data_IF_633232367307
#
_entry.id   IF_633232367307
#
_cell.length_a   1.000
_cell.length_b   1.000
_cell.length_c   1.000
_cell.angle_alpha   90.00
_cell.angle_beta   90.00
_cell.angle_gamma   90.00
#
_symmetry.space_group_name_H-M   'P 1'
#
loop_
_entity.id
_entity.type
_entity.pdbx_description
1 polymer ?
#
# COMPACT_ATOMS: atom_id res chain seq x y z
N UNK A 1 5.47 5.33 -1.27
CA UNK A 1 4.80 4.99 -2.57
C UNK A 1 3.92 3.14 -2.34
N UNK A 2 3.05 2.71 -3.51
CA UNK A 2 2.60 1.75 -4.26
C UNK A 2 2.20 1.42 -5.11
N UNK A 3 2.34 -0.14 -5.39
CA UNK A 3 1.64 -0.52 -6.41
C UNK A 3 0.27 -1.12 -5.70
N UNK A 4 -1.05 -1.25 -6.66
CA UNK A 4 -1.97 -2.44 -6.61
C UNK A 4 -2.12 -2.75 -7.62
N UNK A 5 -1.33 -4.23 -7.21
CA UNK A 5 -1.50 -5.41 -7.86
C UNK A 5 -2.86 -6.39 -8.08
N UNK A 6 -3.57 -6.06 -9.26
CA UNK A 6 -4.97 -6.57 -9.19
C UNK A 6 -5.43 -7.53 -10.40
N UNK A 7 -6.63 -8.17 -10.59
CA UNK A 7 -7.39 -8.14 -11.64
C UNK A 7 -7.72 -7.68 -12.39
N UNK A 8 -7.83 -7.18 -13.40
CA UNK A 8 -8.14 -5.85 -14.26
C UNK A 8 -9.76 -5.76 -14.19
N UNK A 9 -10.14 -7.12 -14.34
CA UNK A 9 -11.74 -7.14 -14.21
C UNK A 9 -11.99 -6.82 -12.50
N UNK A 10 -11.59 -6.40 -11.91
CA UNK A 10 -12.02 -6.06 -10.25
C UNK A 10 -12.17 -4.44 -10.50
N UNK A 11 -13.35 -4.13 -10.37
CA UNK A 11 -13.51 -2.77 -10.27
C UNK A 11 -13.16 -1.96 -9.45
N UNK A 12 -12.64 -0.54 -9.86
CA UNK A 12 -12.14 0.26 -8.64
C UNK A 12 -12.67 1.96 -9.00
N UNK A 13 -12.56 2.92 -8.53
CA UNK A 13 -12.61 4.38 -8.25
C UNK A 13 -11.37 5.15 -8.18
N UNK A 14 -11.06 5.93 -9.33
CA UNK A 14 -9.41 6.27 -9.21
C UNK A 14 -9.58 7.09 -7.37
N UNK A 15 -8.19 7.62 -7.27
CA UNK A 15 -8.20 8.46 -6.21
C UNK A 15 -8.84 10.06 -6.40
N UNK A 16 -9.88 9.54 -4.87
CA UNK A 16 -10.25 11.18 -4.73
C UNK A 16 -10.50 11.63 -3.39
N UNK A 17 -11.24 12.48 -3.07
CA UNK A 17 -11.82 13.07 -1.73
C UNK A 17 -13.01 12.39 -1.88
N UNK A 18 -13.15 11.36 -1.03
CA UNK A 18 -14.56 10.98 -0.29
C UNK A 18 -15.42 11.77 0.11
N UNK A 19 -15.95 13.27 -0.69
CA UNK A 19 -16.59 14.34 -0.17
C UNK A 19 -18.39 13.80 -0.12
N UNK A 20 -18.75 12.73 -0.72
CA UNK A 20 -20.34 12.47 -0.53
C UNK A 20 -20.10 11.19 0.32
N UNK A 21 -19.24 10.60 1.30
CA UNK A 21 -19.42 9.49 1.75
C UNK A 21 -19.86 10.28 2.80
N UNK A 22 -20.42 9.68 4.48
CA UNK A 22 -20.82 10.20 5.54
C UNK A 22 -19.26 9.93 6.50
N UNK A 23 -18.79 11.11 7.07
CA UNK A 23 -17.83 10.97 7.71
C UNK A 23 -16.28 10.83 6.63
N UNK A 24 -16.34 10.71 5.59
CA UNK A 24 -15.28 10.68 4.43
C UNK A 24 -14.56 11.46 4.15
N UNK A 25 -15.44 13.02 4.09
CA UNK A 25 -14.69 13.93 3.99
C UNK A 25 -13.46 14.51 3.19
N UNK A 26 -12.50 14.38 4.47
CA UNK A 26 -11.06 14.42 4.41
C UNK A 26 -10.39 12.95 4.04
N UNK A 27 -10.74 12.47 3.65
CA UNK A 27 -10.12 11.07 3.16
C UNK A 27 -9.48 11.05 1.34
N UNK A 28 -8.60 10.75 1.52
CA UNK A 28 -8.50 10.74 0.14
C UNK A 28 -7.86 9.57 -0.49
N UNK A 29 -8.51 8.79 -1.76
CA UNK A 29 -8.32 7.46 -1.43
C UNK A 29 -8.75 6.60 -2.91
N UNK A 30 -8.19 5.83 -3.52
CA UNK A 30 -8.96 5.20 -4.50
C UNK A 30 -9.87 4.19 -3.98
N UNK A 31 -11.11 3.77 -4.31
CA UNK A 31 -12.16 3.03 -3.58
C UNK A 31 -12.28 1.52 -4.48
N UNK A 32 -12.01 0.21 -3.93
CA UNK A 32 -12.54 -1.04 -3.98
C UNK A 32 -13.92 -1.12 -4.39
N UNK A 33 -14.26 -0.77 -5.59
CA UNK A 33 -16.06 -0.79 -5.79
C UNK A 33 -17.11 -2.44 -5.52
N UNK A 34 -15.96 -2.90 -4.95
CA UNK A 34 -16.42 -4.58 -4.70
C UNK A 34 -16.43 -4.59 -3.43
N UNK A 35 -15.83 -4.30 -2.33
CA UNK A 35 -15.44 -4.62 -0.82
C UNK A 35 -15.86 -3.51 -0.31
N UNK A 36 -15.70 -2.46 -1.42
CA UNK A 36 -16.09 -1.08 -0.61
C UNK A 36 -15.69 -0.26 0.47
N UNK A 37 -14.02 -0.85 0.70
CA UNK A 37 -12.67 -0.13 1.08
C UNK A 37 -11.75 0.36 0.31
N UNK A 38 -10.60 0.39 0.48
CA UNK A 38 -9.07 0.86 0.44
C UNK A 38 -8.20 0.29 0.54
N UNK A 39 -6.92 0.20 -0.56
CA UNK A 39 -5.86 -0.35 -0.58
C UNK A 39 -4.91 0.88 0.46
N UNK A 40 -4.70 1.96 -0.07
CA UNK A 40 -3.77 2.80 0.42
C UNK A 40 -5.22 4.19 0.29
N UNK A 41 -4.33 5.10 1.41
CA UNK A 41 -5.33 6.10 1.56
C UNK A 41 -4.57 7.47 2.76
N UNK A 42 -4.61 8.38 2.73
CA UNK A 42 -4.35 9.67 3.21
C UNK A 42 -5.82 10.32 3.62
N UNK A 43 -5.70 11.30 4.85
CA UNK A 43 -6.60 12.12 5.75
C UNK A 43 -5.70 13.27 5.51
N UNK A 44 -6.39 14.75 5.42
CA UNK A 44 -6.34 16.03 5.88
C UNK A 44 -5.83 16.16 7.28
N UNK A 45 -6.24 14.80 7.99
CA UNK A 45 -6.04 15.19 9.77
C UNK A 45 -4.09 14.66 10.18
N UNK A 46 -3.66 14.00 8.66
CA UNK A 46 -2.20 13.60 8.39
C UNK A 46 -2.11 12.15 9.23
N UNK A 47 -3.17 10.95 8.96
CA UNK A 47 -3.52 9.90 9.15
C UNK A 47 -3.36 9.26 7.54
N UNK A 48 -2.46 8.32 7.71
CA UNK A 48 -2.22 7.47 6.23
C UNK A 48 -2.55 5.54 6.85
N UNK A 49 -2.76 5.34 5.74
CA UNK A 49 -3.33 3.38 5.62
C UNK A 49 -2.52 2.73 4.89
N UNK A 50 -1.61 1.39 4.71
CA UNK A 50 -1.78 1.05 3.59
C UNK A 50 -1.82 -0.46 3.61
N UNK A 51 -2.56 -1.29 2.86
CA UNK A 51 -2.75 -2.56 3.35
C UNK A 51 -2.31 -3.70 2.29
N UNK A 52 -1.06 -4.43 2.55
CA UNK A 52 -0.82 -5.33 1.65
C UNK A 52 -1.79 -6.81 2.02
N UNK A 53 -2.07 -7.93 0.78
CA UNK A 53 -2.29 -9.50 0.96
C UNK A 53 -0.82 -10.50 1.32
N UNK A 54 -1.12 -11.27 2.24
CA UNK A 54 0.26 -11.79 2.71
C UNK A 54 -0.46 -13.36 1.88
N UNK A 55 0.66 -14.01 1.12
CA UNK A 55 0.47 -15.27 0.68
C UNK A 55 -0.10 -16.16 1.77
N UNK A 56 -0.90 -16.59 1.66
CA UNK A 56 -1.45 -17.58 2.28
C UNK A 56 -1.66 -18.83 1.72
N UNK A 57 -1.40 -20.22 2.46
CA UNK A 57 -2.62 -21.32 1.88
C UNK A 57 -3.50 -21.64 1.98
N UNK A 58 -4.64 -22.62 1.78
CA UNK A 58 -5.64 -22.38 0.98
C UNK A 58 -6.82 -23.05 2.11
N UNK A 59 -6.19 -23.14 3.48
CA UNK A 59 -6.88 -23.08 5.11
C UNK A 59 -7.80 -21.54 5.22
N UNK A 60 -6.85 -20.48 4.94
CA UNK A 60 -7.51 -19.00 5.10
C UNK A 60 -9.28 -18.68 3.98
N UNK A 61 -9.28 -19.53 3.53
CA UNK A 61 -10.59 -19.24 2.60
C UNK A 61 -11.70 -19.17 3.92
N UNK A 62 -12.07 -19.37 5.23
CA UNK A 62 -13.72 -19.36 5.69
C UNK A 62 -13.37 -17.53 6.12
N UNK A 63 -12.49 -16.87 5.53
CA UNK A 63 -11.96 -14.96 6.06
C UNK A 63 -13.75 -14.69 5.74
N UNK A 64 -13.87 -13.89 6.02
CA UNK A 64 -15.31 -13.15 5.85
C UNK A 64 -15.30 -11.60 5.60
N UNK A 65 -14.28 -10.96 6.26
CA UNK A 65 -14.00 -9.67 6.27
C UNK A 65 -13.30 -9.18 4.94
N UNK A 66 -13.10 -8.10 4.69
CA UNK A 66 -12.44 -7.51 3.22
C UNK A 66 -11.43 -6.80 4.23
N UNK A 67 -9.80 -6.87 3.78
CA UNK A 67 -8.87 -6.42 4.27
C UNK A 67 -9.00 -4.51 3.81
N UNK A 68 -9.28 -4.55 3.35
CA UNK A 68 -9.65 -2.85 2.96
C UNK A 68 -10.93 -2.50 3.55
N UNK A 69 -11.74 -3.19 4.10
CA UNK A 69 -12.42 -1.88 5.45
C UNK A 69 -11.32 -1.37 6.83
N UNK A 70 -10.40 -2.42 6.99
CA UNK A 70 -9.04 -2.02 7.82
C UNK A 70 -8.86 -0.95 7.97
N UNK A 71 -8.08 -0.80 6.49
CA UNK A 71 -7.82 0.77 5.67
C UNK A 71 -8.74 1.73 6.18
N UNK A 72 -9.86 1.69 5.56
CA UNK A 72 -10.79 2.84 5.73
C UNK A 72 -11.18 2.47 7.43
N UNK A 73 -11.41 2.13 8.31
CA UNK A 73 -11.80 1.94 9.35
C UNK A 73 -10.99 2.72 10.34
N UNK A 74 -9.61 2.50 10.15
CA UNK A 74 -8.49 3.22 10.74
C UNK A 74 -8.78 4.67 10.46
N UNK A 75 -8.64 5.20 9.13
CA UNK A 75 -8.95 6.64 8.44
C UNK A 75 -9.59 7.28 8.79
N UNK A 76 -10.38 7.05 8.67
CA UNK A 76 -12.06 7.64 9.32
C UNK A 76 -12.11 7.46 10.32
N UNK A 77 -11.74 6.54 11.88
CA UNK A 77 -11.51 6.53 12.63
C UNK A 77 -10.92 7.80 13.90
N UNK A 78 -11.30 7.45 14.82
CA UNK A 78 -10.44 8.64 15.94
C UNK A 78 -9.12 7.34 16.75
N UNK A 79 -8.61 5.97 16.81
CA UNK A 79 -7.47 5.62 17.19
C UNK A 79 -6.54 6.11 16.82
N UNK A 80 -5.31 6.09 17.63
CA UNK A 80 -3.77 6.06 17.31
C UNK A 80 -3.96 4.85 16.26
N UNK A 81 -2.50 4.89 15.70
CA UNK A 81 -2.01 4.03 14.98
C UNK A 81 -2.10 2.58 15.68
N UNK A 82 -0.78 2.80 17.20
CA UNK A 82 -1.17 1.52 17.91
C UNK A 82 -2.38 0.78 18.43
N UNK A 83 -3.37 2.64 18.92
CA UNK A 83 -4.05 1.32 20.05
C UNK A 83 -5.02 0.52 18.55
N UNK A 84 -5.40 1.15 17.35
CA UNK A 84 -5.71 0.27 16.16
C UNK A 84 -5.40 -0.74 15.89
N UNK A 85 -4.31 -0.72 15.96
CA UNK A 85 -3.38 -2.29 15.29
C UNK A 85 -3.74 -3.51 16.46
N UNK A 86 -3.61 -2.99 17.60
CA UNK A 86 -3.77 -4.00 18.81
C UNK A 86 -5.48 -4.27 19.12
N UNK A 87 -6.53 -3.58 18.89
CA UNK A 87 -7.66 -3.82 18.58
C UNK A 87 -7.56 -4.73 17.38
N UNK A 88 -7.28 -4.94 16.55
CA UNK A 88 -7.50 -5.64 15.42
C UNK A 88 -6.89 -7.22 15.88
N UNK A 89 -6.01 -7.67 17.15
CA UNK A 89 -5.17 -8.64 17.33
C UNK A 89 -5.95 -9.75 17.54
N UNK A 90 -7.20 -9.13 18.46
CA UNK A 90 -8.34 -10.13 18.82
C UNK A 90 -9.51 -10.66 17.40
N UNK A 91 -9.81 -10.16 16.66
CA UNK A 91 -9.86 -10.53 15.47
C UNK A 91 -9.99 -10.80 13.88
N UNK A 92 -8.14 -11.54 14.27
CA UNK A 92 -7.52 -11.56 13.22
C UNK A 92 -8.05 -12.55 12.47
N UNK A 93 -9.11 -13.77 12.78
CA UNK A 93 -9.50 -14.97 12.07
C UNK A 93 -10.51 -14.54 11.05
N UNK A 94 -10.88 -13.12 11.33
CA UNK A 94 -12.41 -12.80 10.22
C UNK A 94 -11.78 -12.43 8.74
N UNK A 95 -10.25 -12.21 8.71
CA UNK A 95 -9.70 -11.66 7.83
C UNK A 95 -8.53 -13.02 7.25
N UNK A 96 -8.38 -12.81 5.71
CA UNK A 96 -7.47 -13.24 4.94
C UNK A 96 -5.86 -12.60 5.25
N UNK A 97 -4.57 -13.45 5.37
CA UNK A 97 -3.05 -12.55 5.48
C UNK A 97 -3.31 -11.35 5.18
N UNK A 98 -2.88 -10.29 6.02
CA UNK A 98 -2.32 -9.19 5.27
C UNK A 98 -1.20 -8.59 5.88
N UNK A 99 -0.04 -7.72 5.87
CA UNK A 99 0.10 -6.27 6.44
C UNK A 99 -0.47 -5.34 6.01
N UNK A 100 -0.11 -4.20 7.11
CA UNK A 100 -0.81 -3.40 7.34
C UNK A 100 0.04 -1.93 7.58
N UNK A 101 0.50 -1.13 7.28
CA UNK A 101 1.13 -0.04 7.84
C UNK A 101 0.03 1.18 8.31
N UNK A 102 0.27 1.47 9.28
CA UNK A 102 -0.47 2.63 10.09
C UNK A 102 -0.03 4.17 10.46
N UNK A 103 -0.54 5.46 10.16
CA UNK A 103 0.39 5.92 10.65
C UNK A 103 -0.18 7.48 11.15
N UNK A 104 0.09 8.15 11.73
CA UNK A 104 -0.28 9.34 12.11
C UNK A 104 1.03 10.77 12.07
N UNK A 105 0.88 11.85 12.56
CA UNK A 105 1.76 12.88 13.03
C UNK A 105 2.44 12.43 14.11
N UNK A 106 2.71 11.30 15.06
CA UNK A 106 2.90 10.83 15.86
C UNK A 106 3.58 9.92 15.79
N UNK A 107 3.08 8.87 15.50
CA UNK A 107 3.78 7.38 15.03
C UNK A 107 3.22 6.54 13.55
N UNK A 108 4.09 5.95 13.71
CA UNK A 108 4.20 5.16 12.21
C UNK A 108 4.24 3.40 12.94
N UNK A 109 2.98 2.46 12.87
CA UNK A 109 2.75 1.08 13.27
C UNK A 109 2.85 0.21 11.85
N UNK A 110 3.62 -0.88 11.75
CA UNK A 110 3.51 -1.78 10.83
C UNK A 110 3.04 -3.62 11.89
N UNK A 111 1.72 -3.57 11.30
CA UNK A 111 1.49 -5.21 11.39
C UNK A 111 1.44 -6.27 10.68
N UNK A 112 1.96 -6.69 11.06
CA UNK A 112 1.58 -8.45 10.25
C UNK A 112 1.00 -9.44 11.15
N UNK A 113 -0.24 -9.86 10.15
CA UNK A 113 -1.41 -10.49 10.82
C UNK A 113 -1.09 -11.89 10.78
N UNK A 114 0.05 -12.64 10.18
CA UNK A 114 0.30 -14.02 10.14
C UNK A 114 1.17 -14.41 11.88
N UNK A 115 2.31 -13.35 11.63
CA UNK A 115 2.89 -13.12 12.97
C UNK A 115 2.35 -12.66 14.02
N UNK A 116 1.07 -11.95 13.91
CA UNK A 116 0.71 -11.84 14.87
C UNK A 116 0.77 -9.99 15.71
N UNK A 117 2.26 -9.95 14.91
CA UNK A 117 3.22 -9.07 15.35
C UNK A 117 2.85 -7.41 15.44
N UNK A 118 3.03 -6.43 16.01
CA UNK A 118 2.74 -5.11 15.75
C UNK A 118 4.10 -4.18 16.24
N UNK A 119 4.75 -3.81 15.21
CA UNK A 119 6.23 -3.33 15.12
C UNK A 119 5.67 -1.53 15.00
N UNK A 120 6.11 -0.59 16.17
CA UNK A 120 6.60 0.62 16.03
C UNK A 120 7.89 1.21 14.84
N UNK A 121 7.52 1.81 13.94
CA UNK A 121 8.58 1.80 13.24
C UNK A 121 9.31 3.32 13.76
N UNK A 122 10.93 2.92 13.79
CA UNK A 122 11.85 4.07 13.70
C UNK A 122 11.95 5.08 12.26
N UNK A 123 12.18 6.49 11.95
CA UNK A 123 12.52 6.53 11.15
C UNK A 123 13.81 6.23 10.43
N UNK A 124 12.96 5.66 9.24
CA UNK A 124 14.01 5.01 8.58
C UNK A 124 13.60 4.59 6.84
N UNK A 125 13.79 3.83 6.02
CA UNK A 125 13.57 3.07 5.03
C UNK A 125 13.10 1.91 5.24
N UNK A 126 12.08 1.58 4.77
CA UNK A 126 10.83 0.78 5.01
C UNK A 126 10.69 -0.03 3.46
N UNK A 127 10.25 -1.34 3.31
CA UNK A 127 9.70 -2.17 2.17
C UNK A 127 9.12 -3.02 2.44
N UNK A 128 7.89 -3.38 1.98
CA UNK A 128 7.33 -4.45 2.32
C UNK A 128 6.29 -5.02 0.89
N UNK A 129 5.88 -6.12 0.91
CA UNK A 129 4.97 -6.59 -0.10
C UNK A 129 4.15 -7.97 0.49
N UNK A 130 4.01 -8.77 -0.49
CA UNK A 130 3.19 -10.01 0.08
C UNK A 130 3.80 -10.86 1.27
N UNK A 131 4.74 -10.63 1.82
CA UNK A 131 5.48 -11.23 3.13
C UNK A 131 6.17 -10.57 4.01
N UNK A 132 6.77 -10.56 5.01
CA UNK A 132 7.41 -9.71 6.26
C UNK A 132 8.25 -8.17 5.85
N UNK A 133 8.18 -7.37 7.14
CA UNK A 133 9.05 -5.97 6.16
C UNK A 133 10.14 -6.20 6.17
N UNK A 134 10.41 -5.78 5.40
CA UNK A 134 12.09 -5.77 4.73
C UNK A 134 12.38 -7.13 4.56
N UNK A 135 11.63 -7.94 3.95
CA UNK A 135 12.08 -9.51 3.86
C UNK A 135 13.64 -9.39 2.78
N UNK A 136 13.83 -10.38 2.41
CA UNK A 136 14.41 -10.55 1.16
C UNK A 136 14.57 -10.97 -0.34
N UNK A 137 12.68 -10.57 -0.28
CA UNK A 137 11.90 -10.54 -1.48
C UNK A 137 12.31 -9.52 -2.64
N UNK A 138 12.91 -10.44 -4.15
CA UNK A 138 14.22 -9.45 -4.90
C UNK A 138 13.25 -8.10 -4.83
N UNK A 139 11.96 -8.10 -5.29
CA UNK A 139 11.33 -6.71 -5.30
C UNK A 139 11.27 -5.44 -3.77
N UNK A 140 11.21 -5.94 -3.34
CA UNK A 140 11.44 -5.59 -1.69
C UNK A 140 12.91 -5.03 -1.47
N UNK A 141 13.81 -5.86 -1.53
CA UNK A 141 15.02 -5.08 -1.40
C UNK A 141 15.21 -4.22 -2.63
N UNK A 142 15.23 -4.38 -3.73
CA UNK A 142 15.47 -3.71 -4.93
C UNK A 142 14.52 -1.99 -4.50
N UNK A 143 13.25 -1.97 -4.21
CA UNK A 143 12.22 -1.30 -4.21
C UNK A 143 13.19 -0.37 -2.94
N UNK A 144 13.56 -1.01 -1.48
CA UNK A 144 14.15 -0.52 -0.33
C UNK A 144 15.09 0.63 -0.46
N UNK A 145 16.00 -0.41 -1.68
CA UNK A 145 17.35 0.25 -1.87
C UNK A 145 17.13 1.85 -3.18
N UNK A 146 15.98 1.35 -3.99
CA UNK A 146 15.99 2.97 -4.49
C UNK A 146 15.46 3.73 -4.43
N UNK A 147 14.66 3.89 -2.92
CA UNK A 147 13.95 4.85 -2.14
C UNK A 147 15.06 5.39 -1.37
N UNK A 148 15.66 4.35 -0.78
CA UNK A 148 17.08 4.92 -0.18
C UNK A 148 17.95 5.72 -0.66
N UNK A 149 18.34 5.71 -1.69
CA UNK A 149 19.07 6.27 -2.68
C UNK A 149 18.23 7.77 -3.23
N UNK A 150 16.78 7.79 -3.32
CA UNK A 150 16.11 9.25 -3.84
C UNK A 150 16.44 10.17 -2.29
N UNK A 151 16.02 9.08 -1.11
CA UNK A 151 16.07 10.02 0.04
C UNK A 151 17.23 10.37 0.43
N UNK A 152 18.27 9.61 -0.25
CA UNK A 152 19.56 10.33 -0.05
C UNK A 152 20.48 11.34 -1.22
N UNK A 153 19.69 11.12 -1.64
CA UNK A 153 20.17 12.24 -3.07
C UNK A 153 19.66 13.50 -3.52
N UNK A 154 17.84 13.35 -2.91
CA UNK A 154 17.53 14.47 -3.24
C UNK A 154 17.11 15.47 -2.09
N UNK A 155 17.19 16.61 -2.51
CA UNK A 155 17.11 18.01 -1.37
C UNK A 155 15.34 17.80 -1.25
N UNK A 156 15.01 17.85 -1.74
CA UNK A 156 13.21 17.73 -1.92
C UNK A 156 12.36 16.59 -2.69
N UNK A 157 12.10 15.75 -2.13
CA UNK A 157 11.57 14.78 -2.83
C UNK A 157 9.82 14.56 -3.11
N UNK A 158 10.35 14.76 -4.32
CA UNK A 158 8.84 14.59 -5.46
C UNK A 158 8.22 13.46 -5.59
N UNK A 159 7.04 12.97 -5.52
CA UNK A 159 5.94 11.79 -5.49
C UNK A 159 6.08 11.33 -7.57
N UNK A 160 6.42 12.46 -8.29
CA UNK A 160 6.75 12.00 -9.46
C UNK A 160 7.78 10.67 -9.46
N UNK A 161 9.24 11.32 -8.60
CA UNK A 161 10.25 10.14 -8.39
C UNK A 161 9.47 8.47 -7.93
N UNK A 162 8.93 8.60 -6.90
CA UNK A 162 8.23 7.35 -6.44
C UNK A 162 7.56 7.06 -7.15
N UNK A 163 6.81 7.41 -8.35
CA UNK A 163 6.15 6.68 -9.32
C UNK A 163 6.95 5.95 -10.09
N UNK A 164 8.20 6.80 -10.14
CA UNK A 164 9.00 6.27 -11.88
C UNK A 164 9.64 4.81 -10.63
N UNK A 165 10.16 5.31 -9.39
CA UNK A 165 10.87 3.87 -9.13
C UNK A 165 9.77 2.80 -9.05
N UNK A 166 8.80 2.63 -8.85
CA UNK A 166 7.54 1.55 -8.65
C UNK A 166 7.18 0.70 -10.40
N UNK A 167 7.79 1.61 -11.39
CA UNK A 167 7.54 1.03 -12.28
C UNK A 167 8.94 0.15 -13.12
N UNK A 168 9.23 -0.35 -12.29
CA UNK A 168 10.40 -1.32 -12.59
C UNK A 168 9.81 -2.49 -12.44
N UNK A 169 9.80 -3.25 -14.02
CA UNK A 169 9.31 -4.66 -14.94
C UNK A 169 10.46 -5.30 -14.61
N UNK A 170 11.76 -5.03 -13.68
CA UNK A 170 12.96 -6.31 -14.14
C UNK A 170 12.24 -7.32 -13.51
N UNK A 171 12.25 -8.67 -13.96
CA UNK A 171 12.19 -9.87 -13.09
C UNK A 171 12.81 -10.26 -12.29
N UNK A 172 12.92 -10.83 -11.36
CA UNK A 172 14.28 -11.64 -10.55
C UNK A 172 15.11 -12.88 -10.78
N UNK A 173 15.94 -13.19 -11.26
CA UNK A 173 16.74 -13.89 -11.35
C UNK A 173 15.94 -15.11 -10.84
N UNK A 174 16.47 -16.75 -11.85
CA UNK A 174 15.38 -17.84 -10.99
C UNK A 174 15.74 -18.42 -10.04
N UNK A 175 17.01 -18.15 -9.51
CA UNK A 175 17.89 -18.37 -8.54
C UNK A 175 17.75 -17.81 -7.30
N UNK A 176 17.13 -16.42 -7.13
CA UNK A 176 16.94 -15.44 -6.36
C UNK A 176 15.22 -15.71 -6.01
N UNK A 177 14.35 -16.60 -6.98
CA UNK A 177 13.05 -16.66 -6.42
C UNK A 177 12.68 -17.60 -5.25
N UNK A 178 11.97 -16.80 -4.65
CA UNK A 178 11.31 -17.79 -3.04
C UNK A 178 10.70 -18.94 -3.70
N UNK A 179 11.25 -20.29 -2.44
CA UNK A 179 10.48 -21.27 -2.65
C UNK A 179 8.91 -21.18 -2.02
N UNK A 180 7.67 -20.91 -2.39
CA UNK A 180 6.24 -20.71 -2.16
C UNK A 180 5.39 -21.70 -2.77
N UNK A 181 3.76 -21.46 -2.79
CA UNK A 181 2.90 -22.58 -2.97
C UNK A 181 3.23 -22.08 -4.06
N UNK A 182 3.32 -21.09 -5.39
CA UNK A 182 2.82 -20.96 -6.51
C UNK A 182 3.79 -21.44 -7.47
N UNK A 183 3.77 -21.50 -8.72
CA UNK A 183 4.71 -22.55 -9.67
C UNK A 183 5.82 -21.06 -9.98
N UNK A 184 7.09 -21.82 -10.17
CA UNK A 184 8.63 -20.79 -10.74
C UNK A 184 8.13 -19.78 -11.29
N UNK A 185 7.56 -20.05 -12.39
CA UNK A 185 6.78 -19.50 -13.35
C UNK A 185 6.01 -18.05 -13.13
N UNK A 186 4.92 -18.67 -12.39
CA UNK A 186 4.04 -17.63 -11.54
C UNK A 186 5.27 -16.21 -10.90
N UNK A 187 5.93 -17.46 -9.81
CA UNK A 187 6.81 -16.55 -9.10
C UNK A 187 7.50 -15.06 -9.68
N UNK A 188 7.66 -15.76 -10.83
CA UNK A 188 9.01 -14.99 -12.13
C UNK A 188 7.97 -13.76 -12.13
N UNK A 189 6.84 -14.28 -12.75
CA UNK A 189 5.93 -12.70 -13.00
C UNK A 189 5.74 -12.26 -12.07
N UNK A 190 5.43 -12.54 -10.54
CA UNK A 190 5.43 -11.85 -9.87
C UNK A 190 6.57 -10.87 -9.25
N UNK A 191 7.62 -11.51 -9.20
CA UNK A 191 9.12 -11.02 -9.09
C UNK A 191 9.36 -9.44 -8.83
N UNK A 192 8.33 -9.19 -9.78
CA UNK A 192 8.91 -7.17 -10.34
C UNK A 192 7.95 -6.36 -9.36
N UNK A 193 8.67 -5.42 -9.65
CA UNK A 193 8.09 -4.48 -8.78
C UNK A 193 6.64 -3.97 -9.59
N UNK A 194 6.52 -3.72 -10.82
CA UNK A 194 5.33 -3.44 -11.34
C UNK A 194 5.22 -4.70 -12.34
N UNK A 195 3.92 -5.30 -11.96
CA UNK A 195 3.66 -6.36 -12.46
C UNK A 195 2.78 -6.82 -14.00
N UNK A 196 3.00 -7.40 -14.51
CA UNK A 196 1.83 -7.45 -15.80
C UNK A 196 2.24 -9.21 -16.22
N UNK A 197 0.86 -9.21 -15.85
CA UNK A 197 0.44 -10.96 -16.42
C UNK A 197 -0.58 -11.10 -17.03
N UNK A 198 -0.43 -10.57 -19.10
CA UNK A 198 -1.70 -10.48 -19.66
C UNK A 198 -2.21 -11.68 -19.51
N UNK A 199 -1.80 -13.23 -19.82
CA UNK A 199 -2.33 -14.37 -19.64
C UNK A 199 -3.56 -14.35 -18.04
N UNK A 200 -3.12 -14.19 -17.15
CA UNK A 200 -4.35 -13.98 -16.10
C UNK A 200 -5.03 -13.14 -16.12
N UNK A 201 -4.89 -11.82 -16.66
CA UNK A 201 -5.76 -10.71 -16.65
C UNK A 201 -5.46 -10.06 -15.49
N UNK A 202 -3.97 -9.82 -14.63
CA UNK A 202 -3.62 -9.55 -13.70
C UNK A 202 -2.61 -8.80 -13.56
N UNK A 203 -2.31 -7.86 -13.23
CA UNK A 203 -1.20 -6.39 -13.32
C UNK A 203 -1.17 -5.55 -12.51
N UNK A 204 -0.48 -4.38 -12.40
CA UNK A 204 -0.33 -3.54 -11.73
C UNK A 204 -1.77 -2.41 -12.42
N UNK A 205 -2.83 -1.96 -11.55
CA UNK A 205 -3.85 -1.05 -11.92
C UNK A 205 -3.39 0.12 -12.03
N UNK A 206 -2.76 0.68 -10.67
CA UNK A 206 -2.24 1.93 -10.34
C UNK A 206 -0.88 1.76 -9.16
N UNK A 207 -0.45 3.22 -9.64
CA UNK A 207 0.59 3.54 -8.53
C UNK A 207 0.18 4.71 -7.55
N UNK A 208 0.12 4.47 -6.50
CA UNK A 208 -0.07 5.93 -5.32
C UNK A 208 1.06 6.14 -4.74
N UNK A 209 1.45 7.47 -4.67
CA UNK A 209 2.66 7.74 -3.76
C UNK A 209 2.43 9.14 -3.00
N UNK A 210 2.58 9.41 -2.18
CA UNK A 210 2.29 10.47 -1.12
C UNK A 210 3.40 10.96 -0.43
N UNK A 211 4.12 12.40 -0.74
CA UNK A 211 5.25 12.87 0.40
C UNK A 211 4.75 14.07 1.04
N UNK A 212 4.70 14.13 2.59
CA UNK A 212 4.47 15.06 3.31
C UNK A 212 5.85 15.40 3.87
N UNK A 213 6.23 17.07 3.97
CA UNK A 213 7.00 17.27 4.27
C UNK A 213 7.14 17.81 6.17
N UNK A 214 8.01 18.52 6.39
CA UNK A 214 8.06 19.18 7.68
C UNK A 214 7.09 20.23 8.30
N UNK A 215 6.80 20.76 7.37
CA UNK A 215 5.55 22.03 6.79
C UNK A 215 4.35 21.36 7.29
N UNK A 216 3.51 20.12 6.95
CA UNK A 216 2.57 19.63 7.01
C UNK A 216 1.71 19.60 5.19
N UNK A 217 2.93 20.47 4.33
CA UNK A 217 1.92 20.49 3.19
C UNK A 217 2.16 18.36 2.56
N UNK A 218 1.56 18.21 2.00
CA UNK A 218 0.73 16.99 1.19
C UNK A 218 0.65 16.93 -0.21
N UNK A 219 1.62 15.96 -0.81
CA UNK A 219 1.27 15.86 -2.27
C UNK A 219 1.22 14.61 -2.38
N UNK A 220 0.03 14.10 -3.09
CA UNK A 220 -0.32 12.94 -3.07
C UNK A 220 -0.69 12.45 -4.73
N UNK A 221 -0.02 11.24 -5.31
CA UNK A 221 -0.24 11.31 -6.67
C UNK A 221 -0.83 9.65 -6.88
N UNK A 222 -1.58 9.39 -7.87
CA UNK A 222 -2.14 8.23 -8.73
C UNK A 222 -2.12 8.40 -9.77
N UNK A 223 -1.17 7.41 -10.01
CA UNK A 223 -1.07 7.36 -11.51
C UNK A 223 -1.69 5.63 -11.96
N UNK A 224 -2.76 6.01 -12.60
CA UNK A 224 -3.59 4.32 -13.65
C UNK A 224 -2.88 3.92 -14.77
N UNK A 225 -2.86 2.68 -14.99
CA UNK A 225 -2.58 1.97 -16.30
C UNK A 225 -3.45 1.20 -17.08
N UNK A 226 -3.62 0.66 -18.11
CA UNK A 226 -3.99 -0.25 -18.64
C UNK A 226 -3.91 -1.64 -18.46
N UNK A 227 -4.50 -2.40 -19.03
CA UNK A 227 -4.27 -3.81 -19.14
C UNK A 227 -2.68 -4.25 -20.11
N UNK A 228 -2.00 -3.32 -20.62
CA UNK A 228 -0.74 -3.30 -21.32
C UNK A 228 0.30 -2.92 -19.85
N UNK A 229 -0.21 -2.18 -19.22
CA UNK A 229 0.81 -1.48 -18.06
C UNK A 229 0.82 -0.08 -18.80
N UNK A 230 0.46 0.67 -19.45
CA UNK A 230 0.95 1.76 -20.28
C UNK A 230 0.06 2.87 -19.08
N UNK A 231 0.83 4.09 -19.07
CA UNK A 231 0.18 5.21 -18.47
C UNK A 231 -1.30 5.38 -18.59
N UNK A 232 -1.96 5.93 -18.31
CA UNK A 232 -3.85 6.16 -18.71
C UNK A 232 -3.26 7.45 -18.04
N UNK A 233 -4.33 7.64 -16.48
CA UNK A 233 -4.41 8.93 -16.36
C UNK A 233 -3.77 9.43 -15.00
N UNK A 234 -3.65 10.15 -14.93
CA UNK A 234 -2.66 10.92 -13.11
C UNK A 234 -3.56 11.65 -12.45
N UNK A 235 -3.75 11.37 -10.85
CA UNK A 235 -4.71 12.41 -10.45
C UNK A 235 -3.51 12.75 -9.40
N UNK A 236 -3.87 14.08 -9.00
CA UNK A 236 -2.62 15.01 -8.29
C UNK A 236 -3.09 15.73 -7.21
N UNK A 237 -3.03 15.89 -6.27
CA UNK A 237 -3.81 16.87 -5.28
C UNK A 237 -2.55 17.27 -4.33
N UNK A 238 -2.60 18.69 -3.90
CA UNK A 238 -1.70 18.98 -2.76
C UNK A 238 -2.88 20.19 -1.85
N UNK A 239 -2.74 19.54 -0.30
CA UNK A 239 -2.90 20.68 0.78
C UNK A 239 -1.76 20.49 1.84
N UNK A 240 -2.21 21.51 2.86
CA UNK A 240 -1.72 21.40 4.09
C UNK A 240 -2.27 20.87 5.06
N UNK A 241 -1.58 19.97 6.10
CA UNK A 241 -2.02 19.55 7.06
C UNK A 241 -2.52 20.68 8.28
N UNK A 242 -3.71 20.74 9.13
CA UNK A 242 -3.85 21.76 9.84
C UNK A 242 -2.69 21.55 10.91
N UNK A 243 -2.01 22.79 11.10
CA UNK A 243 -1.51 22.65 12.49
C UNK A 243 -1.35 21.95 13.44
N UNK A 244 -0.86 21.38 14.40
CA UNK A 244 -1.07 20.71 15.99
C UNK A 244 -1.05 22.33 17.20
N UNK A 245 -1.89 22.49 16.97
CA UNK A 245 -2.56 23.30 18.07
C UNK A 245 -2.23 22.50 19.54
N UNK A 246 -1.37 22.79 20.16
CA UNK A 246 -0.97 22.91 21.14
C UNK A 246 -2.31 22.89 22.52
#
# INVERSE_FOLDING_TARGET
>A
SANRDEFFSRKSREAQFWKDEVGCSNLLAGKDLEAGGTWIGVTKGGKFAAITNLRSNSEDDQASLSRGALTLEYLIGKESPLNFARTIVGNLSSYRGFNLLLGDKQEIVFMNSKEKSILPLEPGVYAFSNNTLNSNYPKVVKGKDKLAKLVNTETELNPDLLIDMMRDRTTAADNSLPSTILSKALEKKLSAIFVSDTDRNYGTLCTTAFVTNSSGKTQFIEQNYDELGCPTRSHYFEYSQPSITN
#
